data_IF_019317716152
#
_entry.id   IF_019317716152
#
_cell.length_a   1.000
_cell.length_b   1.000
_cell.length_c   1.000
_cell.angle_alpha   90.00
_cell.angle_beta   90.00
_cell.angle_gamma   90.00
#
_symmetry.space_group_name_H-M   'P 1'
#
loop_
_entity.id
_entity.type
_entity.pdbx_description
1 polymer ?
#
# COMPACT_ATOMS: atom_id res chain seq x y z
N UNK A 1 18.53 -5.18 16.86
CA UNK A 1 18.35 -3.69 17.64
C UNK A 1 17.48 -3.41 17.27
N UNK A 2 16.41 -2.83 16.49
CA UNK A 2 15.19 -2.62 16.18
C UNK A 2 14.38 -3.44 16.72
N UNK A 3 14.12 -4.71 16.36
CA UNK A 3 13.45 -5.93 17.61
C UNK A 3 13.50 -5.82 18.99
N UNK A 4 14.34 -5.71 19.22
CA UNK A 4 14.77 -5.94 20.64
C UNK A 4 14.79 -4.76 21.43
N UNK A 5 14.81 -3.99 20.94
CA UNK A 5 14.11 -2.19 21.58
C UNK A 5 12.68 -2.48 21.61
N UNK A 6 12.07 -2.88 20.77
CA UNK A 6 10.96 -3.16 20.41
C UNK A 6 9.94 -4.07 21.76
N UNK A 7 10.59 -5.45 21.58
CA UNK A 7 10.21 -6.43 22.57
C UNK A 7 10.83 -5.63 23.90
N UNK A 8 11.45 -5.05 24.64
CA UNK A 8 11.96 -4.50 25.54
C UNK A 8 10.96 -3.71 26.10
N UNK A 9 10.18 -2.82 25.34
CA UNK A 9 9.40 -1.61 25.57
C UNK A 9 7.84 -2.85 25.68
N UNK A 10 7.37 -3.63 25.22
CA UNK A 10 6.55 -4.29 25.04
C UNK A 10 6.33 -5.11 26.40
N UNK A 11 7.33 -5.86 26.96
CA UNK A 11 7.79 -6.38 28.27
C UNK A 11 7.72 -5.35 29.39
N UNK A 12 8.25 -4.10 29.08
CA UNK A 12 8.18 -3.15 30.30
C UNK A 12 6.64 -2.87 30.60
N UNK A 13 5.63 -2.35 29.48
CA UNK A 13 4.45 -1.79 29.31
C UNK A 13 3.39 -2.41 30.49
N UNK A 14 3.28 -3.97 30.35
CA UNK A 14 2.84 -4.34 31.83
C UNK A 14 2.78 -4.56 32.70
N UNK A 15 4.47 -3.80 33.43
CA UNK A 15 4.77 -3.36 34.42
C UNK A 15 3.73 -2.01 35.13
N UNK A 16 4.15 -1.32 34.16
CA UNK A 16 3.05 0.19 34.69
C UNK A 16 1.91 0.34 34.12
N UNK A 17 0.68 -1.29 34.37
CA UNK A 17 -0.49 -1.57 33.91
C UNK A 17 -0.72 -0.93 32.84
N UNK A 18 0.04 -1.48 31.86
CA UNK A 18 -0.16 -0.71 30.24
C UNK A 18 -0.13 -2.29 29.32
N UNK A 19 -0.62 -1.97 28.34
CA UNK A 19 -0.47 -3.12 27.04
C UNK A 19 -0.49 -2.49 25.58
N UNK A 20 0.54 -2.51 25.09
CA UNK A 20 0.30 -2.28 23.82
C UNK A 20 -0.75 -3.12 22.75
N UNK A 21 -1.23 -2.93 21.78
CA UNK A 21 -1.98 -3.77 21.18
C UNK A 21 -1.40 -4.16 19.41
N UNK A 22 -0.98 -2.85 19.35
CA UNK A 22 -0.72 -2.72 17.83
C UNK A 22 0.47 -2.54 17.64
N UNK A 23 1.58 -3.11 16.59
CA UNK A 23 2.98 -2.41 16.16
C UNK A 23 2.44 -2.43 14.68
N UNK A 24 2.84 -1.25 14.59
CA UNK A 24 3.08 -0.65 12.77
C UNK A 24 4.57 -0.69 12.25
N UNK A 25 4.29 -0.83 11.29
CA UNK A 25 5.62 -0.78 10.47
C UNK A 25 5.95 -1.56 8.74
N UNK A 26 7.17 -1.29 7.99
CA UNK A 26 6.89 -2.12 7.34
C UNK A 26 6.55 -3.60 6.99
N UNK A 27 6.62 -3.70 6.20
CA UNK A 27 5.72 -5.56 5.86
C UNK A 27 6.97 -6.45 6.30
N UNK A 28 8.25 -6.18 7.00
CA UNK A 28 8.87 -6.95 7.11
C UNK A 28 8.65 -8.52 8.40
N UNK A 29 8.20 -9.30 8.46
CA UNK A 29 8.34 -10.91 9.34
C UNK A 29 9.25 -10.43 10.46
N UNK A 30 10.33 -10.08 10.57
CA UNK A 30 11.58 -10.23 11.68
C UNK A 30 10.89 -9.55 13.06
N UNK A 31 10.59 -7.71 12.35
CA UNK A 31 9.85 -7.68 14.23
C UNK A 31 8.70 -7.77 14.45
N UNK A 32 7.94 -8.72 13.73
CA UNK A 32 6.43 -8.80 14.62
C UNK A 32 7.33 -10.85 15.11
N UNK A 33 7.78 -11.21 14.22
CA UNK A 33 8.03 -12.46 14.86
C UNK A 33 8.80 -12.51 16.17
N UNK A 34 9.91 -11.84 16.25
CA UNK A 34 10.40 -11.51 17.62
C UNK A 34 9.50 -11.02 18.69
N UNK A 35 8.91 -10.29 18.08
CA UNK A 35 7.74 -9.65 19.43
C UNK A 35 6.48 -11.04 19.40
N UNK A 36 6.25 -11.67 18.89
CA UNK A 36 5.45 -12.97 19.15
C UNK A 36 6.13 -13.90 19.74
N UNK A 37 7.15 -14.19 19.91
CA UNK A 37 8.43 -15.01 20.53
C UNK A 37 8.44 -14.18 22.11
N UNK A 38 8.70 -13.21 22.20
CA UNK A 38 9.08 -12.66 23.39
C UNK A 38 8.37 -11.49 24.14
N UNK A 39 6.92 -11.34 23.80
CA UNK A 39 6.20 -10.69 24.48
C UNK A 39 4.90 -11.68 24.46
N UNK A 40 4.90 -11.82 26.01
CA UNK A 40 3.75 -12.61 26.77
C UNK A 40 2.40 -12.23 26.29
N UNK A 41 1.77 -11.73 25.41
CA UNK A 41 0.62 -11.04 24.89
C UNK A 41 0.54 -11.13 23.33
N UNK A 42 -0.55 -10.95 22.94
CA UNK A 42 -0.97 -11.24 21.29
C UNK A 42 -0.78 -9.32 20.53
N UNK A 43 0.47 -9.90 19.53
CA UNK A 43 0.66 -8.36 18.54
C UNK A 43 -0.29 -8.22 17.76
N UNK A 44 -1.20 -7.56 17.27
CA UNK A 44 -1.48 -7.13 15.80
C UNK A 44 -0.69 -6.35 15.22
N UNK A 45 -0.25 -6.75 13.98
CA UNK A 45 0.62 -5.81 13.00
C UNK A 45 -0.37 -5.06 11.85
N UNK A 46 -0.34 -3.90 11.83
CA UNK A 46 -0.41 -3.11 10.66
C UNK A 46 0.62 -2.54 9.95
N UNK A 47 0.19 -2.54 8.56
CA UNK A 47 1.31 -1.81 7.42
C UNK A 47 1.26 -0.75 7.62
N UNK A 48 2.26 0.16 7.46
CA UNK A 48 2.27 1.36 7.25
C UNK A 48 2.28 1.65 5.62
N UNK A 49 1.02 2.48 5.44
CA UNK A 49 0.51 2.82 3.82
C UNK A 49 1.71 3.70 3.10
N UNK A 50 2.69 4.34 3.65
CA UNK A 50 3.72 4.96 2.96
C UNK A 50 4.53 3.77 2.50
N UNK A 51 4.90 2.61 3.10
CA UNK A 51 5.64 1.40 2.89
C UNK A 51 5.47 1.34 1.91
N UNK A 52 3.58 0.26 2.11
CA UNK A 52 2.98 -0.62 1.08
C UNK A 52 2.71 0.42 -0.66
N UNK A 53 2.47 1.42 -0.28
CA UNK A 53 2.66 2.34 -1.62
C UNK A 53 4.26 2.56 -2.39
N UNK A 54 5.44 2.20 -1.29
CA UNK A 54 6.80 2.65 -1.98
C UNK A 54 7.29 1.18 -2.30
N UNK A 55 6.56 0.15 -1.84
CA UNK A 55 6.49 -1.20 -2.45
C UNK A 55 6.13 -1.57 -3.53
N UNK A 56 5.05 -1.15 -3.76
CA UNK A 56 4.21 -1.50 -5.25
C UNK A 56 4.72 -0.58 -6.36
N UNK A 57 5.26 0.75 -5.83
CA UNK A 57 5.67 1.48 -6.69
C UNK A 57 7.18 0.86 -7.45
N UNK A 58 7.47 0.35 -6.39
CA UNK A 58 8.98 0.01 -6.73
C UNK A 58 8.85 -1.80 -7.64
N UNK A 59 7.48 -2.42 -7.44
CA UNK A 59 7.14 -3.54 -7.86
C UNK A 59 6.83 -3.04 -9.82
N UNK A 60 6.40 -1.98 -9.23
CA UNK A 60 5.55 -1.58 -10.93
C UNK A 60 7.10 -1.35 -11.52
N UNK A 61 7.93 -0.64 -11.48
CA UNK A 61 9.36 -0.21 -11.92
C UNK A 61 10.30 -1.46 -12.20
N UNK A 62 9.94 -2.58 -11.51
CA UNK A 62 11.01 -3.45 -11.82
C UNK A 62 9.97 -4.44 -13.10
N UNK A 63 8.77 -4.25 -12.95
CA UNK A 63 7.80 -5.03 -13.68
C UNK A 63 8.08 -4.04 -15.19
N UNK A 64 7.95 -2.82 -15.51
CA UNK A 64 8.38 -2.10 -16.42
C UNK A 64 9.85 -2.09 -16.81
N UNK A 65 11.11 -2.41 -15.88
CA UNK A 65 12.36 -2.49 -16.57
C UNK A 65 12.45 -3.96 -16.52
N UNK A 66 11.77 -5.26 -16.52
CA UNK A 66 12.13 -6.62 -16.55
C UNK A 66 11.11 -6.91 -17.68
N UNK A 67 10.03 -6.82 -17.89
CA UNK A 67 8.86 -6.98 -19.02
C UNK A 67 8.76 -5.97 -19.86
N UNK A 68 8.84 -6.45 -21.49
CA UNK A 68 8.67 -5.96 -22.33
C UNK A 68 7.01 -5.99 -22.65
N UNK A 69 5.96 -5.43 -23.12
CA UNK A 69 4.99 -6.13 -23.59
C UNK A 69 4.38 -5.67 -24.92
N UNK A 70 4.88 -5.79 -25.82
CA UNK A 70 4.46 -5.61 -27.27
C UNK A 70 2.88 -5.49 -27.61
N UNK A 71 3.01 -4.66 -27.87
CA UNK A 71 1.29 -3.68 -28.81
C UNK A 71 0.72 -3.40 -27.28
N UNK A 72 1.39 -3.04 -26.66
CA UNK A 72 0.70 -2.92 -24.99
C UNK A 72 1.18 -1.21 -24.70
N UNK A 73 0.73 -0.41 -24.26
CA UNK A 73 0.63 0.65 -23.12
C UNK A 73 2.38 0.71 -22.61
N UNK A 74 2.82 1.38 -22.77
CA UNK A 74 4.53 1.86 -21.52
C UNK A 74 4.32 2.06 -20.49
N UNK A 75 4.12 1.57 -19.64
CA UNK A 75 4.74 1.49 -18.26
C UNK A 75 5.73 2.36 -17.83
N UNK A 76 5.23 3.83 -18.22
CA UNK A 76 5.79 5.03 -17.62
C UNK A 76 6.02 5.33 -16.66
N UNK A 77 7.12 5.81 -15.75
CA UNK A 77 6.76 7.00 -14.95
C UNK A 77 5.44 7.51 -14.93
N UNK A 78 4.59 8.05 -15.59
CA UNK A 78 3.37 8.81 -15.48
C UNK A 78 2.35 7.82 -14.65
N UNK A 79 2.52 6.10 -15.43
CA UNK A 79 1.45 5.29 -15.70
C UNK A 79 1.65 5.21 -14.38
N UNK A 80 2.96 4.31 -13.59
CA UNK A 80 2.93 4.15 -12.40
C UNK A 80 2.51 5.13 -11.23
N UNK A 81 3.07 6.37 -11.54
CA UNK A 81 2.56 7.67 -10.37
C UNK A 81 1.36 7.49 -10.26
N UNK A 82 0.21 7.30 -11.51
CA UNK A 82 -1.26 7.09 -11.94
C UNK A 82 -1.73 5.84 -10.91
N UNK A 83 -0.74 5.01 -11.10
CA UNK A 83 -1.27 3.32 -10.29
C UNK A 83 -1.01 3.33 -8.64
N UNK A 84 -0.11 3.90 -8.65
CA UNK A 84 -0.02 4.58 -7.00
C UNK A 84 -0.80 5.50 -6.35
N UNK A 85 -1.24 6.07 -7.49
CA UNK A 85 -1.73 7.38 -6.68
C UNK A 85 -3.84 6.64 -6.55
N UNK A 86 -4.10 6.15 -7.39
CA UNK A 86 -4.94 5.16 -7.24
C UNK A 86 -5.47 4.23 -6.60
N UNK A 87 -3.77 3.69 -5.94
CA UNK A 87 -3.81 2.58 -4.99
C UNK A 87 -4.00 3.67 -3.45
N UNK A 88 -3.39 4.69 -3.15
CA UNK A 88 -3.28 5.45 -2.02
C UNK A 88 -4.76 5.95 -1.84
N UNK A 89 -6.07 6.39 -3.04
CA UNK A 89 -6.93 6.56 -2.85
C UNK A 89 -7.97 5.44 -2.30
N UNK A 90 -7.82 4.33 -2.88
CA UNK A 90 -8.43 3.42 -2.75
C UNK A 90 -8.10 3.19 -1.24
N UNK A 91 -7.42 3.42 -0.40
CA UNK A 91 -6.86 2.71 1.02
C UNK A 91 -7.58 4.10 1.98
N UNK A 92 -7.44 5.12 1.22
CA UNK A 92 -7.70 6.39 2.30
C UNK A 92 -9.30 6.43 2.32
N UNK A 93 -10.12 5.73 1.24
CA UNK A 93 -11.57 5.88 1.19
C UNK A 93 -12.14 4.33 1.90
N UNK A 94 -11.58 3.63 2.04
CA UNK A 94 -12.43 2.37 2.21
C UNK A 94 -11.76 1.73 3.37
N UNK A 95 -12.68 1.80 4.61
CA UNK A 95 -12.84 1.45 6.12
C UNK A 95 -13.02 0.21 6.53
N UNK A 96 -12.85 -0.91 5.71
CA UNK A 96 -13.47 -1.97 5.36
C UNK A 96 -13.09 -2.45 4.82
N UNK A 97 -12.59 -4.22 5.45
CA UNK A 97 -12.23 -5.16 4.70
C UNK A 97 -12.48 -5.44 2.97
N UNK A 98 -13.91 -5.48 2.66
CA UNK A 98 -14.57 -6.14 1.43
C UNK A 98 -14.85 -4.87 0.56
N UNK A 99 -14.81 -3.76 1.36
CA UNK A 99 -14.76 -2.29 0.29
C UNK A 99 -13.82 -1.44 -0.38
N UNK A 100 -12.49 -2.16 0.60
CA UNK A 100 -11.05 -1.96 -0.07
C UNK A 100 -10.67 -2.90 -0.88
N UNK A 101 -11.14 -4.43 -0.59
CA UNK A 101 -10.70 -5.23 -1.74
C UNK A 101 -11.41 -4.97 -2.92
N UNK A 102 -12.93 -4.87 -2.98
CA UNK A 102 -13.47 -3.91 -4.05
C UNK A 102 -12.95 -3.64 -4.73
N UNK A 103 -12.47 -1.92 -3.88
CA UNK A 103 -12.22 -1.18 -4.35
C UNK A 103 -10.57 -0.99 -5.86
N UNK A 104 -9.80 -1.94 -4.70
CA UNK A 104 -8.23 -2.31 -4.83
C UNK A 104 -8.25 -3.08 -6.51
N UNK A 105 -9.48 -3.87 -6.67
CA UNK A 105 -9.68 -5.05 -7.83
C UNK A 105 -10.00 -3.79 -8.91
N UNK A 106 -10.54 -3.14 -8.52
CA UNK A 106 -11.10 -2.10 -9.62
C UNK A 106 -10.01 -0.98 -10.00
N UNK A 107 -8.82 -1.36 -9.89
CA UNK A 107 -7.46 0.15 -10.03
C UNK A 107 -7.28 -0.48 -11.44
N UNK A 108 -6.85 -1.78 -11.81
CA UNK A 108 -6.57 -2.50 -13.35
C UNK A 108 -7.69 -2.10 -14.31
N UNK A 109 -9.17 -2.51 -14.11
CA UNK A 109 -10.06 -2.42 -15.36
C UNK A 109 -10.34 -1.23 -15.27
N UNK A 110 -10.41 -0.15 -14.10
CA UNK A 110 -10.34 1.16 -14.45
C UNK A 110 -9.46 2.13 -15.06
N UNK A 111 -8.21 1.91 -15.43
CA UNK A 111 -6.90 2.21 -16.12
C UNK A 111 -7.18 1.82 -17.38
N UNK A 112 -7.91 0.65 -17.47
CA UNK A 112 -8.26 0.26 -19.12
C UNK A 112 -9.62 0.66 -19.30
N UNK A 113 -10.37 1.61 -19.00
CA UNK A 113 -11.34 2.07 -19.49
C UNK A 113 -12.91 1.55 -18.76
N UNK A 114 -12.73 0.15 -18.46
CA UNK A 114 -13.57 -0.32 -17.64
C UNK A 114 -14.08 0.16 -15.77
N UNK A 115 -15.10 0.53 -16.27
CA UNK A 115 -16.03 1.48 -15.24
C UNK A 115 -16.68 0.84 -14.73
N UNK A 116 -16.91 -0.79 -15.27
CA UNK A 116 -18.55 -1.26 -14.47
C UNK A 116 -18.21 -1.16 -12.77
N UNK A 117 -17.36 -1.54 -12.26
CA UNK A 117 -17.26 -1.80 -10.74
C UNK A 117 -16.58 -0.57 -9.89
N UNK A 118 -16.56 0.59 -10.91
CA UNK A 118 -15.72 1.84 -10.19
C UNK A 118 -16.87 2.22 -9.33
N UNK A 119 -16.87 2.98 -8.53
CA UNK A 119 -17.77 3.83 -7.23
C UNK A 119 -17.45 5.41 -7.89
N UNK A 120 -18.37 6.09 -8.02
CA UNK A 120 -18.74 7.52 -7.96
C UNK A 120 -17.85 8.16 -7.18
N UNK A 121 -17.72 7.95 -6.12
CA UNK A 121 -16.43 9.10 -5.00
C UNK A 121 -15.06 9.45 -5.59
N UNK A 122 -14.99 7.99 -6.86
CA UNK A 122 -13.24 8.28 -7.31
C UNK A 122 -12.96 7.95 -8.92
N UNK A 123 -14.41 7.88 -9.70
CA UNK A 123 -14.38 7.43 -10.72
C UNK A 123 -15.04 8.81 -11.76
N UNK A 124 -14.27 9.46 -12.34
CA UNK A 124 -15.18 10.58 -13.18
C UNK A 124 -16.07 10.16 -14.05
N UNK A 125 -15.87 9.07 -14.97
CA UNK A 125 -16.55 8.67 -15.92
C UNK A 125 -17.50 8.24 -15.21
N UNK A 126 -17.79 7.99 -14.23
CA UNK A 126 -19.55 7.71 -13.63
C UNK A 126 -20.29 9.08 -13.17
N UNK A 127 -19.53 10.26 -13.63
CA UNK A 127 -19.98 11.70 -13.10
C UNK A 127 -20.53 12.01 -14.09
N UNK A 128 -19.13 12.02 -15.35
CA UNK A 128 -19.39 12.51 -16.47
C UNK A 128 -19.01 11.46 -17.14
N UNK A 129 -19.98 10.61 -17.85
CA UNK A 129 -19.12 9.64 -19.35
C UNK A 129 -18.64 10.27 -20.33
N UNK A 130 -19.41 11.15 -20.99
CA UNK A 130 -19.34 12.05 -22.15
C UNK A 130 -18.43 12.11 -22.68
N UNK A 131 -17.53 13.67 -21.43
CA UNK A 131 -16.71 13.74 -21.45
C UNK A 131 -15.08 13.77 -20.60
N UNK A 132 -15.94 12.55 -19.92
CA UNK A 132 -14.24 11.97 -18.81
C UNK A 132 -13.28 11.01 -20.00
N UNK A 133 -12.27 11.89 -19.20
CA UNK A 133 -10.99 11.05 -20.20
C UNK A 133 -9.75 11.15 -18.17
N UNK A 134 -8.70 10.58 -18.77
CA UNK A 134 -7.73 10.12 -17.78
C UNK A 134 -6.95 11.22 -17.85
N UNK A 135 -6.90 12.37 -16.55
CA UNK A 135 -6.20 13.30 -16.79
C UNK A 135 -4.64 12.83 -16.30
N UNK A 136 -4.83 12.09 -15.56
CA UNK A 136 -3.12 11.96 -14.61
C UNK A 136 -2.40 10.83 -16.33
N UNK A 137 -3.09 10.03 -16.77
CA UNK A 137 -2.55 9.07 -18.01
C UNK A 137 -1.94 9.71 -19.13
N UNK A 138 -0.87 9.46 -19.71
CA UNK A 138 -0.31 9.54 -20.97
C UNK A 138 -1.30 10.09 -22.09
N UNK A 139 -1.87 11.18 -22.70
CA UNK A 139 -2.53 11.07 -23.62
C UNK A 139 -3.67 11.85 -23.34
N UNK A 140 -4.01 11.48 -22.01
CA UNK A 140 -5.57 11.04 -21.38
C UNK A 140 -6.42 9.65 -22.08
N UNK A 141 -5.48 8.72 -22.43
CA UNK A 141 -5.72 7.68 -22.95
C UNK A 141 -5.77 6.55 -21.98
N UNK A 142 -6.90 5.33 -22.02
CA UNK A 142 -6.73 4.33 -21.70
C UNK A 142 -5.69 3.32 -21.66
N UNK A 143 -5.40 2.71 -20.59
CA UNK A 143 -4.50 1.54 -20.96
C UNK A 143 -4.91 0.55 -22.20
N UNK A 144 -4.07 0.21 -22.73
CA UNK A 144 -3.93 -0.96 -23.89
C UNK A 144 -3.17 -2.00 -23.79
N UNK A 145 -3.17 -3.45 -24.44
CA UNK A 145 -2.36 -4.37 -23.73
C UNK A 145 -2.99 -5.60 -23.18
N UNK A 146 -3.53 -6.80 -23.81
CA UNK A 146 -3.78 -7.77 -22.53
C UNK A 146 -2.94 -8.62 -21.81
N UNK A 147 -1.51 -8.47 -22.28
CA UNK A 147 -0.55 -9.15 -21.62
C UNK A 147 0.04 -8.08 -20.08
N UNK A 148 -0.37 -6.41 -20.46
CA UNK A 148 -0.03 -5.16 -19.19
C UNK A 148 -0.96 -5.61 -18.47
N UNK A 149 -2.25 -5.82 -18.97
CA UNK A 149 -3.84 -6.01 -17.85
C UNK A 149 -3.26 -7.27 -16.84
N UNK A 150 -2.87 -8.66 -17.63
CA UNK A 150 -2.70 -9.28 -16.76
C UNK A 150 -1.39 -9.11 -15.90
N UNK A 151 -0.59 -9.00 -16.23
CA UNK A 151 0.52 -8.78 -15.35
C UNK A 151 0.53 -7.79 -13.94
N UNK A 152 -0.16 -6.46 -14.46
CA UNK A 152 -0.80 -5.47 -13.59
C UNK A 152 -1.62 -6.17 -12.71
N UNK A 153 -2.90 -7.00 -13.23
CA UNK A 153 -3.88 -7.65 -12.72
C UNK A 153 -3.18 -8.48 -11.26
N UNK A 154 -1.93 -9.56 -11.85
CA UNK A 154 -1.84 -10.33 -11.30
C UNK A 154 -0.73 -9.62 -9.83
N UNK A 155 0.24 -8.52 -10.32
CA UNK A 155 0.32 -7.69 -9.31
C UNK A 155 -0.47 -7.15 -7.92
N UNK A 156 -1.12 -6.94 -8.55
CA UNK A 156 -2.30 -5.79 -7.49
C UNK A 156 -3.17 -6.90 -6.85
N UNK A 157 -3.69 -8.31 -7.26
CA UNK A 157 -3.89 -9.29 -6.84
C UNK A 157 -3.77 -9.74 -5.52
N UNK A 158 -2.32 -9.61 -5.37
CA UNK A 158 -1.46 -9.82 -4.21
C UNK A 158 -1.86 -8.89 -3.14
N UNK A 159 -2.23 -7.49 -3.78
CA UNK A 159 -2.90 -6.34 -2.24
C UNK A 159 -3.84 -6.79 -1.94
N UNK A 160 -4.92 -8.16 -3.35
CA UNK A 160 -6.58 -7.76 -2.43
C UNK A 160 -6.48 -9.22 -1.48
N UNK A 161 -5.49 -9.67 -1.28
CA UNK A 161 -5.76 -11.18 -0.12
C UNK A 161 -6.16 -10.82 1.17
N UNK A 162 -6.73 -11.13 1.60
CA UNK A 162 -8.01 -10.70 3.22
C UNK A 162 -6.77 -10.18 3.97
N UNK A 163 -5.27 -10.86 4.24
CA UNK A 163 -4.22 -10.87 5.14
C UNK A 163 -3.66 -9.85 4.87
N UNK A 164 -3.43 -8.88 3.97
CA UNK A 164 -2.67 -8.37 3.53
C UNK A 164 -3.71 -6.82 3.44
N UNK A 165 -5.38 -6.67 3.40
CA UNK A 165 -6.07 -6.18 3.52
C UNK A 165 -6.74 -5.58 4.95
N UNK A 166 -6.46 -6.76 5.82
CA UNK A 166 -6.74 -6.29 6.96
C UNK A 166 -5.56 -5.79 7.74
N UNK A 167 -4.56 -5.77 7.16
CA UNK A 167 -3.20 -5.04 7.53
C UNK A 167 -3.72 -3.58 7.17
N UNK A 168 -3.96 -3.44 6.32
CA UNK A 168 -4.15 -1.98 5.04
C UNK A 168 -4.88 -0.81 5.63
N UNK A 169 -6.71 -1.57 5.95
CA UNK A 169 -7.73 -1.32 6.55
C UNK A 169 -7.44 0.00 7.60
N UNK A 170 -6.56 -0.15 8.88
CA UNK A 170 -6.40 0.80 9.71
C UNK A 170 -5.87 2.11 9.01
N UNK A 171 -5.09 2.42 7.66
CA UNK A 171 -4.78 3.15 7.46
C UNK A 171 -3.25 4.01 8.19
N UNK A 172 -2.43 3.12 8.74
CA UNK A 172 -1.76 3.43 9.92
C UNK A 172 -0.31 4.15 8.75
N UNK A 173 0.05 5.21 9.91
CA UNK A 173 1.14 5.76 9.13
C UNK A 173 2.26 5.73 10.23
N UNK A 174 3.50 5.31 9.56
CA UNK A 174 4.92 5.70 10.71
C UNK A 174 5.75 6.57 10.60
N UNK A 175 5.17 7.90 9.68
CA UNK A 175 6.47 8.59 9.28
C UNK A 175 6.19 9.82 10.19
N UNK A 176 5.35 9.52 11.33
CA UNK A 176 5.73 10.69 12.82
C UNK A 176 7.03 10.18 13.54
N UNK A 177 6.54 8.89 13.72
CA UNK A 177 7.68 8.16 14.37
C UNK A 177 8.84 7.90 13.75
N UNK A 178 9.41 7.97 12.60
CA UNK A 178 10.17 8.00 11.87
C UNK A 178 10.86 9.22 11.49
N UNK A 179 10.39 10.54 11.87
CA UNK A 179 11.15 11.65 11.22
C UNK A 179 11.26 11.88 13.14
N UNK A 180 10.67 11.53 14.07
CA UNK A 180 11.00 11.52 15.88
C UNK A 180 12.41 11.17 15.78
N UNK A 181 12.74 9.62 15.26
CA UNK A 181 13.95 8.80 15.36
C UNK A 181 14.70 9.52 14.69
N UNK A 182 14.86 10.01 13.66
CA UNK A 182 15.65 10.60 12.60
C UNK A 182 16.38 11.81 13.32
N UNK A 183 15.34 12.71 14.21
CA UNK A 183 15.70 13.64 14.88
C UNK A 183 16.56 13.01 16.01
N UNK A 184 16.07 12.11 16.91
CA UNK A 184 17.16 11.79 17.73
C UNK A 184 18.62 11.62 17.98
N UNK A 185 18.12 10.21 16.36
CA UNK A 185 19.51 9.98 16.14
C UNK A 185 20.55 11.14 15.26
N UNK A 186 20.09 12.26 14.89
CA UNK A 186 20.92 13.47 14.56
C UNK A 186 21.55 13.95 16.06
N UNK A 187 20.91 13.85 16.95
CA UNK A 187 21.14 14.68 17.94
C UNK A 187 21.59 13.75 19.06
N UNK A 188 21.74 12.77 19.08
CA UNK A 188 22.93 11.94 19.63
C UNK A 188 23.70 11.01 18.86
N UNK A 189 25.41 11.37 18.49
CA UNK A 189 25.90 10.71 17.25
C UNK A 189 25.96 9.25 18.27
N UNK A 190 26.10 8.16 17.62
CA UNK A 190 26.86 6.95 18.02
C UNK A 190 28.14 7.01 18.62
N UNK A 191 28.62 6.61 19.88
CA UNK A 191 30.15 7.26 20.60
C UNK A 191 30.61 5.76 20.04
#
# INVERSE_FOLDING_TARGET
MESDVACELWNAAPKQNLKFSTYVGDDDTTTLSHLNQNVPYGVEKWSDIVHAKRLLTTRLYNLSSRCKFPNSSTLSQKVINYLAKCFSYCIAQNKDVESLQKALKCIVPHAFGDHKNCKETWCGFKKEPLTYKHKDLPHHKDLQGDQLKSALTSLLDEYTTETVVKKLVPFANSQRNEALNSIVGSKNPKI
#
